data_IF_153200395410
#
_entry.id   IF_153200395410
#
_cell.length_a   1.000
_cell.length_b   1.000
_cell.length_c   1.000
_cell.angle_alpha   90.00
_cell.angle_beta   90.00
_cell.angle_gamma   90.00
#
_symmetry.space_group_name_H-M   'P 1'
#
loop_
_entity.id
_entity.type
_entity.pdbx_description
1 polymer ?
#
# COMPACT_ATOMS: atom_id res chain seq x y z
N UNK A 1 5.87 -13.18 -3.20
CA UNK A 1 7.16 -12.26 -2.72
C UNK A 1 8.33 -13.16 -3.43
N UNK A 2 9.53 -12.33 -3.75
CA UNK A 2 10.55 -13.71 -4.25
C UNK A 2 11.00 -14.76 -3.56
N UNK A 3 10.97 -14.53 -2.36
CA UNK A 3 10.72 -15.53 -1.07
C UNK A 3 10.15 -16.63 -1.73
N UNK A 4 8.63 -16.26 -1.57
CA UNK A 4 7.73 -17.22 -1.70
C UNK A 4 7.65 -18.07 -3.24
N UNK A 5 7.96 -17.60 -4.22
CA UNK A 5 8.52 -17.71 -5.71
C UNK A 5 9.30 -18.77 -5.74
N UNK A 6 10.46 -18.70 -5.25
CA UNK A 6 11.03 -19.86 -4.56
C UNK A 6 10.50 -21.19 -3.57
N UNK A 7 9.96 -20.66 -2.46
CA UNK A 7 9.48 -21.58 -1.77
C UNK A 7 8.26 -22.91 -2.73
N UNK A 8 7.27 -21.86 -3.96
CA UNK A 8 6.55 -22.56 -4.15
C UNK A 8 6.91 -23.42 -5.33
N UNK A 9 8.32 -23.35 -5.50
CA UNK A 9 8.92 -24.17 -6.69
C UNK A 9 9.38 -25.44 -5.47
N UNK A 10 9.56 -25.21 -4.61
CA UNK A 10 10.08 -26.28 -3.79
C UNK A 10 8.81 -27.07 -3.23
N UNK A 11 7.75 -26.47 -3.08
CA UNK A 11 6.12 -26.91 -2.92
C UNK A 11 5.72 -28.08 -4.13
N UNK A 12 5.81 -27.46 -4.98
CA UNK A 12 5.84 -28.59 -6.46
C UNK A 12 6.66 -29.50 -6.51
N UNK A 13 8.07 -29.43 -6.27
CA UNK A 13 8.90 -30.87 -6.20
C UNK A 13 8.44 -31.71 -4.96
N UNK A 14 7.69 -31.32 -4.01
CA UNK A 14 7.37 -31.96 -2.98
C UNK A 14 6.18 -33.12 -3.10
N UNK A 15 5.32 -32.22 -3.92
CA UNK A 15 4.07 -32.95 -4.19
C UNK A 15 3.20 -33.23 -3.04
N UNK A 16 2.26 -34.12 -2.65
CA UNK A 16 1.38 -34.39 -1.67
C UNK A 16 1.74 -33.96 -0.29
N UNK A 17 3.51 -33.85 -0.44
CA UNK A 17 3.73 -33.60 1.55
C UNK A 17 3.86 -32.07 1.67
N UNK A 18 3.99 -31.58 0.29
CA UNK A 18 3.95 -29.88 0.46
C UNK A 18 2.91 -29.36 1.14
N UNK A 19 1.57 -29.67 1.49
CA UNK A 19 0.82 -29.17 1.65
C UNK A 19 0.68 -28.54 3.13
N UNK A 20 0.82 -28.95 4.19
CA UNK A 20 1.51 -27.64 5.37
C UNK A 20 2.25 -26.70 4.89
N UNK A 21 3.10 -26.99 4.26
CA UNK A 21 4.02 -25.66 3.21
C UNK A 21 3.40 -24.84 2.90
N UNK A 22 2.45 -24.96 1.55
CA UNK A 22 1.70 -24.24 1.05
C UNK A 22 0.84 -23.75 2.22
N UNK A 23 -0.12 -23.81 2.84
CA UNK A 23 -0.76 -23.42 3.94
C UNK A 23 -0.34 -22.53 4.45
N UNK A 24 0.84 -22.76 4.86
CA UNK A 24 2.08 -21.93 6.24
C UNK A 24 2.31 -20.46 4.96
N UNK A 25 2.41 -20.53 3.93
CA UNK A 25 3.59 -19.40 2.98
C UNK A 25 2.25 -18.92 2.54
N UNK A 26 0.70 -19.57 2.12
CA UNK A 26 -0.18 -18.43 2.03
C UNK A 26 -0.90 -17.85 3.33
N UNK A 27 -0.83 -18.29 4.53
CA UNK A 27 -0.95 -17.18 5.50
C UNK A 27 -0.42 -16.52 5.86
N UNK A 28 1.26 -16.17 5.80
CA UNK A 28 2.50 -15.50 5.60
C UNK A 28 2.49 -14.53 4.79
N UNK A 29 1.71 -15.11 3.53
CA UNK A 29 1.97 -14.04 2.17
C UNK A 29 0.69 -13.28 2.07
N UNK A 30 -0.31 -12.97 3.05
CA UNK A 30 -1.91 -13.12 2.90
C UNK A 30 -1.57 -11.34 2.99
N UNK A 31 -2.24 -10.99 2.05
CA UNK A 31 -2.52 -8.98 2.01
C UNK A 31 -0.79 -8.45 1.46
N UNK A 32 0.11 -9.17 1.33
CA UNK A 32 1.61 -8.86 1.05
C UNK A 32 1.69 -8.23 -0.19
N UNK A 33 1.03 -9.09 -1.33
CA UNK A 33 0.99 -8.06 -2.58
C UNK A 33 -0.24 -6.82 -2.79
N UNK A 34 -1.07 -7.04 -2.04
CA UNK A 34 -2.16 -5.50 -2.04
C UNK A 34 -1.10 -4.69 -1.24
N UNK A 35 -0.53 -4.66 -0.13
CA UNK A 35 0.05 -3.46 0.48
C UNK A 35 1.20 -2.84 -0.55
N UNK A 36 1.90 -4.07 -1.16
CA UNK A 36 2.91 -3.36 -2.03
C UNK A 36 2.74 -2.24 -3.09
N UNK A 37 1.23 -3.37 -3.56
CA UNK A 37 0.39 -2.32 -4.54
C UNK A 37 -0.20 -0.93 -4.15
N UNK A 38 -0.66 -0.92 -2.98
CA UNK A 38 -1.06 0.54 -2.54
C UNK A 38 0.20 0.96 -2.01
N UNK A 39 1.33 0.89 -1.67
CA UNK A 39 2.46 1.25 -1.10
C UNK A 39 3.26 2.19 -2.64
N UNK A 40 2.93 1.29 -3.46
CA UNK A 40 3.42 2.17 -4.95
C UNK A 40 2.38 3.12 -5.52
N UNK A 41 1.12 3.23 -5.15
CA UNK A 41 0.25 4.26 -5.57
C UNK A 41 0.46 5.06 -4.75
N UNK A 42 0.88 4.86 -2.86
CA UNK A 42 1.25 5.85 -2.55
C UNK A 42 2.41 7.27 -2.87
N UNK A 43 3.19 6.99 -3.21
CA UNK A 43 4.48 7.51 -3.28
C UNK A 43 4.94 7.28 -5.15
N UNK A 44 4.37 6.88 -6.21
CA UNK A 44 4.61 7.33 -7.25
C UNK A 44 4.53 8.66 -7.65
N UNK A 45 5.47 9.57 -8.77
CA UNK A 45 5.43 10.81 -8.98
C UNK A 45 3.99 11.16 -9.66
N UNK A 46 4.06 10.71 -10.60
CA UNK A 46 2.83 10.50 -11.85
C UNK A 46 1.67 9.16 -11.56
N UNK A 47 0.72 9.60 -11.22
CA UNK A 47 -0.40 8.46 -11.27
C UNK A 47 -1.11 8.27 -12.15
N UNK A 48 -0.78 7.09 -12.57
CA UNK A 48 -1.36 6.50 -13.83
C UNK A 48 -1.66 4.93 -13.95
N UNK A 49 -2.49 4.31 -14.63
CA UNK A 49 -2.66 2.56 -14.71
C UNK A 49 -1.63 1.91 -15.37
N UNK A 50 -1.36 2.56 -16.19
CA UNK A 50 -0.18 2.36 -16.95
C UNK A 50 1.29 2.34 -16.38
N UNK A 51 1.74 3.70 -15.84
CA UNK A 51 2.64 4.04 -15.26
C UNK A 51 2.64 2.51 -13.38
N UNK A 52 1.74 2.80 -13.04
CA UNK A 52 1.66 1.59 -12.08
C UNK A 52 2.08 0.43 -12.35
N UNK A 53 1.15 -0.34 -13.30
CA UNK A 53 1.41 -1.71 -13.51
C UNK A 53 3.29 -1.67 -14.16
N UNK A 54 3.39 -0.68 -14.62
CA UNK A 54 5.12 -0.52 -15.42
C UNK A 54 6.12 -0.77 -14.26
N UNK A 55 5.48 0.07 -13.02
CA UNK A 55 6.25 0.28 -12.04
C UNK A 55 6.27 -1.10 -11.35
N UNK A 56 5.37 -1.71 -10.90
CA UNK A 56 5.14 -2.96 -10.27
C UNK A 56 6.03 -4.04 -11.37
N UNK A 57 5.87 -4.82 -12.18
CA UNK A 57 6.60 -5.16 -13.14
C UNK A 57 7.89 -4.93 -13.30
N UNK A 58 8.47 -3.76 -12.96
CA UNK A 58 9.89 -3.64 -13.08
C UNK A 58 10.32 -3.44 -11.62
N UNK A 59 9.57 -3.36 -10.15
CA UNK A 59 10.22 -3.87 -9.05
C UNK A 59 9.84 -5.41 -9.17
N UNK A 60 9.30 -6.03 -9.86
CA UNK A 60 9.32 -7.61 -9.35
C UNK A 60 9.98 -8.45 -10.20
N UNK A 61 11.09 -7.40 -11.16
CA UNK A 61 12.36 -7.68 -11.86
C UNK A 61 13.40 -7.22 -11.58
N UNK A 62 13.60 -6.34 -10.42
CA UNK A 62 14.64 -6.10 -9.84
C UNK A 62 16.07 -6.65 -9.00
N UNK A 63 16.75 -7.41 -9.10
CA UNK A 63 17.75 -7.86 -8.59
C UNK A 63 17.59 -7.34 -7.06
N UNK A 64 17.79 -8.31 -6.21
CA UNK A 64 18.15 -8.11 -4.77
C UNK A 64 18.90 -6.90 -4.26
N UNK A 65 20.26 -7.13 -4.94
CA UNK A 65 21.45 -5.89 -4.78
C UNK A 65 20.57 -4.76 -4.76
N UNK A 66 19.79 -4.52 -5.90
CA UNK A 66 19.55 -3.28 -6.61
C UNK A 66 18.40 -2.62 -5.55
N UNK A 67 17.62 -3.25 -4.53
CA UNK A 67 16.59 -2.76 -3.82
C UNK A 67 17.30 -2.34 -2.73
N UNK A 68 19.14 -2.33 -2.45
CA UNK A 68 19.29 -1.30 -1.88
C UNK A 68 20.00 0.06 -2.55
N UNK A 69 19.65 -0.21 -3.43
CA UNK A 69 19.50 1.42 -4.19
C UNK A 69 18.97 2.19 -4.39
N UNK A 70 18.73 2.95 -3.16
CA UNK A 70 17.38 4.10 -2.79
C UNK A 70 17.26 5.22 -4.39
N UNK A 71 18.75 5.60 -5.07
CA UNK A 71 18.13 6.55 -5.88
C UNK A 71 17.51 5.19 -7.83
N UNK A 72 17.85 4.18 -7.91
CA UNK A 72 17.29 3.46 -8.53
C UNK A 72 15.57 3.27 -8.05
N UNK A 73 15.43 3.11 -7.04
CA UNK A 73 14.10 2.85 -6.12
C UNK A 73 13.12 4.12 -6.66
N UNK A 74 14.02 5.14 -6.46
CA UNK A 74 13.36 6.48 -6.46
C UNK A 74 12.89 6.95 -7.94
N UNK A 75 14.19 6.97 -9.09
CA UNK A 75 13.86 6.30 -10.13
C UNK A 75 12.50 5.58 -10.89
N UNK A 76 12.48 4.69 -10.02
CA UNK A 76 11.31 3.36 -10.87
C UNK A 76 10.23 4.23 -10.30
N UNK A 77 10.09 4.88 -9.02
CA UNK A 77 8.54 5.20 -8.13
C UNK A 77 8.75 7.20 -9.60
N UNK A 78 9.57 7.12 -10.76
CA UNK A 78 9.22 8.27 -11.14
C UNK A 78 10.00 9.48 -10.63
N UNK A 79 10.67 9.48 -9.74
CA UNK A 79 11.82 10.69 -9.00
C UNK A 79 12.96 10.46 -10.01
N UNK A 80 13.81 12.04 -10.03
CA UNK A 80 15.43 11.79 -10.18
C UNK A 80 16.30 11.08 -9.40
N UNK A 81 17.19 10.12 -10.17
CA UNK A 81 17.94 9.16 -9.75
C UNK A 81 19.27 9.33 -8.46
N UNK A 82 19.34 10.99 -8.38
CA UNK A 82 20.33 12.03 -8.08
C UNK A 82 19.51 12.56 -6.65
N UNK A 83 17.93 12.06 -6.65
CA UNK A 83 17.25 12.90 -5.94
C UNK A 83 17.79 12.40 -4.33
N UNK A 84 18.06 13.15 -3.60
CA UNK A 84 18.98 13.04 -1.74
C UNK A 84 17.51 12.47 -1.08
N UNK A 85 17.26 11.00 -1.24
CA UNK A 85 16.51 10.00 -0.59
C UNK A 85 15.98 10.59 0.49
N UNK A 86 17.03 10.55 1.40
CA UNK A 86 16.81 11.15 3.16
C UNK A 86 16.40 12.75 3.43
N UNK A 87 16.70 13.65 2.24
CA UNK A 87 16.16 14.86 2.37
C UNK A 87 15.17 15.25 1.84
N UNK A 88 14.38 14.34 1.15
CA UNK A 88 13.36 14.63 -0.01
C UNK A 88 11.82 14.28 0.53
N UNK A 89 11.20 14.92 1.00
CA UNK A 89 9.81 15.10 1.57
C UNK A 89 9.07 14.02 0.55
N UNK A 90 7.90 13.11 1.25
CA UNK A 90 7.97 12.36 0.12
C UNK A 90 6.18 11.94 1.26
N UNK A 91 5.64 12.74 0.70
CA UNK A 91 3.88 11.74 1.57
C UNK A 91 2.62 11.12 0.94
N UNK A 92 2.31 10.08 1.51
CA UNK A 92 1.51 9.19 1.07
C UNK A 92 0.04 9.87 0.35
N UNK A 93 -0.63 9.41 -0.87
CA UNK A 93 -1.86 9.91 -0.93
C UNK A 93 -3.03 8.97 -0.47
N UNK A 94 -2.56 8.19 0.56
CA UNK A 94 -3.60 7.33 1.63
C UNK A 94 -4.36 6.37 0.83
N UNK A 95 -4.03 5.39 -0.48
CA UNK A 95 -4.33 4.47 -0.51
C UNK A 95 -3.74 3.11 0.31
N UNK A 96 -3.02 2.80 0.80
CA UNK A 96 -2.79 2.19 1.97
C UNK A 96 -3.76 2.30 3.40
N UNK A 97 -3.83 3.16 3.87
CA UNK A 97 -4.64 3.62 4.92
C UNK A 97 -5.73 3.28 4.35
N UNK A 98 -6.45 4.06 3.56
CA UNK A 98 -7.74 3.39 3.29
C UNK A 98 -8.15 2.30 2.81
N UNK A 99 -7.30 1.33 2.06
CA UNK A 99 -7.31 0.05 2.07
C UNK A 99 -7.27 -0.95 3.01
N UNK A 100 -6.95 -0.28 3.88
CA UNK A 100 -7.02 -1.16 5.90
C UNK A 100 -8.25 -1.00 6.17
N UNK A 101 -9.22 -0.02 5.69
CA UNK A 101 -10.76 -0.34 6.35
C UNK A 101 -12.06 -0.88 5.89
N UNK A 102 -11.97 -1.99 6.40
CA UNK A 102 -12.80 -3.54 6.16
C UNK A 102 -13.89 -2.77 5.35
N UNK A 103 -14.54 -3.34 4.66
CA UNK A 103 -15.60 -3.11 3.20
C UNK A 103 -15.86 -1.69 2.42
N UNK A 104 -14.85 -1.29 2.31
CA UNK A 104 -14.62 0.27 1.71
C UNK A 104 -14.06 -0.09 0.17
N UNK A 105 -15.21 0.15 -0.66
CA UNK A 105 -15.03 -0.06 -2.25
C UNK A 105 -13.92 0.38 -2.66
N UNK A 106 -13.22 0.02 -4.15
CA UNK A 106 -12.05 0.58 -4.60
C UNK A 106 -12.56 1.78 -5.38
N UNK A 107 -13.45 2.17 -5.69
CA UNK A 107 -14.37 3.26 -6.51
C UNK A 107 -14.10 4.27 -5.66
N UNK A 108 -14.61 4.29 -4.65
CA UNK A 108 -14.79 5.61 -3.39
C UNK A 108 -13.14 5.43 -3.01
N UNK A 109 -12.36 4.65 -2.61
CA UNK A 109 -10.97 4.48 -2.11
C UNK A 109 -10.13 5.67 -3.50
N UNK A 110 -10.83 5.38 -4.60
CA UNK A 110 -10.19 6.02 -5.48
C UNK A 110 -10.35 7.66 -5.60
N UNK A 111 -12.19 7.88 -5.23
CA UNK A 111 -12.70 9.16 -5.57
C UNK A 111 -12.02 9.54 -4.09
N UNK A 112 -11.94 9.62 -2.92
CA UNK A 112 -11.11 9.83 -1.96
C UNK A 112 -10.09 10.88 -2.48
N UNK A 113 -9.16 9.76 -2.79
CA UNK A 113 -7.66 10.15 -3.04
C UNK A 113 -7.46 11.30 -4.18
N UNK A 114 -9.05 11.09 -4.96
CA UNK A 114 -8.60 12.33 -6.50
C UNK A 114 -9.18 12.99 -6.01
N UNK A 115 -10.12 13.69 -4.83
CA UNK A 115 -10.49 14.80 -4.07
C UNK A 115 -9.59 15.36 -2.97
N UNK A 116 -9.00 14.45 -2.15
CA UNK A 116 -8.26 15.34 -1.20
C UNK A 116 -6.83 15.53 -1.08
N UNK A 117 -6.32 14.70 -2.61
CA UNK A 117 -4.74 14.61 -2.80
C UNK A 117 -3.83 13.98 -2.16
N UNK A 118 -4.08 13.59 -0.55
CA UNK A 118 -2.86 13.38 0.13
C UNK A 118 -3.70 13.03 1.72
N UNK A 119 -2.68 11.86 2.16
CA UNK A 119 -3.46 11.32 3.25
C UNK A 119 -3.67 12.18 4.48
N UNK A 120 -2.53 13.30 4.84
CA UNK A 120 -3.12 14.62 5.72
C UNK A 120 -4.09 15.31 5.09
N UNK A 121 -4.20 15.72 4.19
CA UNK A 121 -5.50 15.98 3.87
C UNK A 121 -7.18 15.47 4.16
N UNK A 122 -6.80 13.89 3.80
CA UNK A 122 -7.98 12.46 4.39
C UNK A 122 -7.97 12.65 5.95
N UNK A 123 -6.79 12.67 6.31
CA UNK A 123 -6.96 12.83 8.45
C UNK A 123 -7.77 13.94 8.68
N UNK A 124 -7.49 15.08 8.66
CA UNK A 124 -8.04 16.17 8.81
C UNK A 124 -9.56 16.46 8.35
N UNK A 125 -10.36 15.80 7.28
CA UNK A 125 -11.54 16.06 6.67
C UNK A 125 -12.59 16.19 7.26
N UNK A 126 -13.43 16.87 7.24
CA UNK A 126 -14.64 16.95 7.99
C UNK A 126 -16.00 15.54 7.67
N UNK A 127 -16.56 15.16 8.03
CA UNK A 127 -17.85 14.36 7.89
C UNK A 127 -18.47 15.02 6.60
N UNK A 128 -19.27 15.77 6.15
CA UNK A 128 -19.64 16.67 5.38
C UNK A 128 -18.81 17.01 3.79
N UNK A 129 -17.32 16.81 4.33
CA UNK A 129 -16.15 16.86 3.09
C UNK A 129 -16.11 15.94 2.58
N UNK A 130 -16.40 14.43 3.48
CA UNK A 130 -16.31 12.75 3.08
C UNK A 130 -17.44 12.84 2.44
N UNK A 131 -18.18 12.81 2.91
CA UNK A 131 -19.98 12.71 2.00
C UNK A 131 -20.55 13.28 0.65
N UNK A 132 -19.28 14.02 0.68
CA UNK A 132 -19.38 15.12 -0.64
C UNK A 132 -18.78 14.11 -1.81
N UNK A 133 -17.66 13.05 -1.71
CA UNK A 133 -17.11 12.29 -2.47
C UNK A 133 -18.22 11.31 -2.58
N UNK A 134 -18.24 10.94 -4.33
CA UNK A 134 -19.34 10.64 -5.14
C UNK A 134 -18.89 8.94 -4.59
N UNK A 135 -19.94 8.37 -4.09
CA UNK A 135 -20.20 7.19 -3.28
C UNK A 135 -20.15 7.14 -2.36
N UNK A 136 -20.15 8.24 -1.25
CA UNK A 136 -19.95 8.12 0.10
C UNK A 136 -20.79 8.69 0.48
N UNK A 137 -21.60 8.30 1.38
CA UNK A 137 -22.69 8.91 2.22
C UNK A 137 -22.65 8.91 3.80
N UNK A 138 -23.58 9.70 4.65
CA UNK A 138 -23.42 9.50 5.96
C UNK A 138 -23.21 8.61 6.91
N UNK A 139 -23.56 7.45 6.72
CA UNK A 139 -23.13 6.36 7.07
C UNK A 139 -21.64 5.77 6.76
N UNK A 140 -21.46 5.87 5.32
CA UNK A 140 -19.92 5.44 5.21
C UNK A 140 -19.04 6.70 5.52
N UNK A 141 -19.07 7.82 5.53
CA UNK A 141 -18.26 9.24 5.86
C UNK A 141 -17.79 8.55 7.53
N UNK A 142 -19.03 8.47 8.29
CA UNK A 142 -18.67 7.97 9.43
C UNK A 142 -17.94 6.57 9.96
N UNK A 143 -18.30 5.94 9.00
CA UNK A 143 -17.54 4.15 9.00
C UNK A 143 -15.59 4.79 8.90
N UNK A 144 -15.82 5.69 7.48
CA UNK A 144 -14.52 5.84 7.06
C UNK A 144 -13.52 6.64 8.10
N UNK A 145 -13.96 7.38 8.99
CA UNK A 145 -13.30 8.52 9.95
C UNK A 145 -13.37 7.15 11.69
N UNK A 146 -14.03 6.75 11.86
CA UNK A 146 -13.92 6.07 12.66
C UNK A 146 -12.93 4.68 12.79
N UNK A 147 -12.93 4.03 11.21
CA UNK A 147 -11.63 3.40 10.38
C UNK A 147 -10.75 4.05 10.49
N UNK A 148 -10.13 5.20 10.33
CA UNK A 148 -8.92 6.17 10.59
C UNK A 148 -8.50 6.39 12.03
N UNK A 149 -9.44 6.78 12.52
CA UNK A 149 -9.01 7.26 14.06
C UNK A 149 -8.76 5.69 14.81
N UNK A 150 -9.52 4.75 14.67
CA UNK A 150 -8.69 3.12 14.26
C UNK A 150 -7.37 2.94 14.55
N UNK A 151 -7.01 3.30 13.11
CA UNK A 151 -5.71 2.91 13.07
C UNK A 151 -4.76 4.02 13.29
N UNK A 152 -5.18 5.21 13.64
CA UNK A 152 -4.12 5.72 14.75
C UNK A 152 -3.89 5.65 15.77
N UNK A 153 -5.06 4.78 16.44
CA UNK A 153 -4.93 4.62 18.09
C UNK A 153 -4.32 3.59 18.21
N UNK A 154 -4.10 1.99 16.98
CA UNK A 154 -3.21 0.92 16.96
C UNK A 154 -1.71 1.57 16.74
N UNK A 155 -1.39 2.37 16.12
CA UNK A 155 -0.12 2.39 15.75
C UNK A 155 0.20 3.83 16.48
N UNK A 156 -0.48 4.71 17.67
CA UNK A 156 0.43 5.49 18.67
C UNK A 156 0.52 3.66 19.74
N UNK A 157 -0.44 2.71 20.03
CA UNK A 157 -0.25 1.91 21.17
C UNK A 157 1.31 1.03 20.65
N UNK A 158 1.53 0.69 19.25
CA UNK A 158 2.49 0.25 18.66
C UNK A 158 3.98 0.77 18.89
N UNK A 159 3.81 2.30 18.92
CA UNK A 159 4.79 2.95 18.82
C UNK A 159 5.47 2.84 20.55
N UNK A 160 4.46 2.73 21.77
CA UNK A 160 4.25 3.00 22.98
C UNK A 160 5.23 1.54 23.43
N UNK A 161 4.95 0.62 22.92
CA UNK A 161 5.02 -0.81 23.00
C UNK A 161 6.77 -1.22 22.29
N UNK A 162 7.41 -0.22 21.54
CA UNK A 162 8.85 -0.59 20.63
C UNK A 162 9.72 0.37 21.43
N UNK A 163 9.05 1.14 22.34
CA UNK A 163 10.22 2.00 23.11
C UNK A 163 10.57 1.18 24.82
#
# INVERSE_FOLDING_TARGET
TRMAMEIERYIVELGAEGRLIEMQLEETTVGVAADKAALVHDYMSEPSEENFASVLDSLARLPHQDLLDFGRLAELLGHDRKLNTLDHPASPRGHRILGRIPRLPKPVVQGIIDDFGGLDEILSASDGELESVDGVGDMRAKDIREGLRRLQEINLVDRYLQT
#
